data_IF_184446351464
#
_entry.id   IF_184446351464
#
_cell.length_a   1.000
_cell.length_b   1.000
_cell.length_c   1.000
_cell.angle_alpha   90.00
_cell.angle_beta   90.00
_cell.angle_gamma   90.00
#
_symmetry.space_group_name_H-M   'P 1'
#
loop_
_entity.id
_entity.type
_entity.pdbx_description
1 polymer ?
#
# COMPACT_ATOMS: atom_id res chain seq x y z
N UNK A 1 -12.22 -23.97 16.33
CA UNK A 1 -11.50 -23.50 14.88
C UNK A 1 -10.89 -25.26 14.58
N UNK A 2 -10.49 -25.65 15.28
CA UNK A 2 -9.69 -26.94 14.86
C UNK A 2 -10.52 -27.63 13.35
N UNK A 3 -9.90 -28.28 12.42
CA UNK A 3 -9.70 -28.36 11.28
C UNK A 3 -10.27 -27.24 9.96
N UNK A 4 -10.10 -26.30 10.35
CA UNK A 4 -10.16 -25.13 9.28
C UNK A 4 -8.53 -24.71 9.12
N UNK A 5 -8.85 -25.01 6.92
CA UNK A 5 -7.79 -24.65 6.43
C UNK A 5 -7.22 -23.38 6.08
N UNK A 6 -5.94 -22.77 6.29
CA UNK A 6 -5.32 -21.89 6.12
C UNK A 6 -4.45 -21.85 5.07
N UNK A 7 -4.43 -20.78 3.98
CA UNK A 7 -3.41 -20.94 2.97
C UNK A 7 -2.35 -19.39 3.38
N UNK A 8 -1.67 -19.80 3.83
CA UNK A 8 0.06 -18.29 4.58
C UNK A 8 0.46 -17.75 3.32
N UNK A 9 0.19 -16.32 3.42
CA UNK A 9 0.92 -15.78 1.88
C UNK A 9 2.35 -15.48 2.59
N UNK A 10 3.03 -16.39 2.04
CA UNK A 10 4.75 -16.11 2.83
C UNK A 10 5.68 -15.76 1.60
N UNK A 11 6.42 -14.55 2.17
CA UNK A 11 6.98 -13.52 1.04
C UNK A 11 8.91 -13.79 1.65
N UNK A 12 8.81 -14.99 2.73
CA UNK A 12 10.53 -15.59 3.01
C UNK A 12 11.06 -14.28 4.41
N UNK A 13 9.92 -13.48 4.46
CA UNK A 13 10.52 -12.20 6.10
C UNK A 13 9.67 -12.58 6.97
N UNK A 14 10.20 -12.71 8.15
CA UNK A 14 9.70 -12.42 9.47
C UNK A 14 8.01 -12.83 9.63
N UNK A 15 7.41 -11.58 9.60
CA UNK A 15 6.06 -11.25 9.19
C UNK A 15 5.11 -12.45 9.18
N UNK A 16 5.64 -12.82 8.19
CA UNK A 16 4.67 -13.41 7.15
C UNK A 16 5.17 -15.38 8.08
N UNK A 17 6.04 -15.25 8.40
CA UNK A 17 6.77 -16.89 8.89
C UNK A 17 5.87 -16.86 10.18
N UNK A 18 5.96 -15.72 11.31
CA UNK A 18 5.66 -15.79 12.79
C UNK A 18 4.01 -15.65 12.34
N UNK A 19 3.43 -15.42 11.34
CA UNK A 19 1.72 -15.77 11.36
C UNK A 19 1.60 -17.20 10.81
N UNK A 20 2.19 -17.76 10.07
CA UNK A 20 2.34 -19.13 10.02
C UNK A 20 2.32 -20.25 11.30
N UNK A 21 3.11 -19.29 12.32
CA UNK A 21 3.82 -19.96 13.61
C UNK A 21 2.60 -20.13 14.25
N UNK A 22 2.06 -18.88 14.19
CA UNK A 22 0.83 -17.98 15.32
C UNK A 22 -0.39 -19.05 14.78
N UNK A 23 -0.54 -19.15 13.79
CA UNK A 23 -1.79 -20.02 13.20
C UNK A 23 -1.56 -21.57 13.86
N UNK A 24 -0.68 -22.17 13.44
CA UNK A 24 -0.06 -23.46 13.60
C UNK A 24 -0.33 -23.58 15.36
N UNK A 25 0.17 -22.70 16.18
CA UNK A 25 -0.18 -22.55 17.95
C UNK A 25 -1.67 -22.78 18.16
N UNK A 26 -2.34 -21.65 17.11
CA UNK A 26 -4.60 -22.34 17.45
C UNK A 26 -4.04 -23.07 16.84
N UNK A 27 -4.10 -23.82 16.23
CA UNK A 27 -4.52 -25.28 15.97
C UNK A 27 -5.05 -24.79 14.57
N UNK A 28 -5.10 -23.93 13.62
CA UNK A 28 -4.99 -24.40 11.72
C UNK A 28 -4.10 -25.41 11.42
N UNK A 29 -5.01 -25.77 10.13
CA UNK A 29 -4.42 -26.82 9.42
C UNK A 29 -3.53 -25.91 8.17
N UNK A 30 -2.32 -25.31 8.52
CA UNK A 30 -1.96 -24.01 7.11
C UNK A 30 -1.12 -24.83 6.29
N UNK A 31 -1.26 -24.52 5.06
CA UNK A 31 0.06 -24.85 4.09
C UNK A 31 0.50 -23.28 3.85
N UNK A 32 1.47 -22.90 3.07
CA UNK A 32 2.25 -21.76 2.85
C UNK A 32 2.24 -21.76 1.16
N UNK A 33 2.00 -20.55 0.63
CA UNK A 33 1.82 -20.27 -0.44
C UNK A 33 2.75 -18.43 -0.57
N UNK A 34 3.65 -18.79 -1.98
CA UNK A 34 4.58 -17.53 -2.37
C UNK A 34 4.15 -17.35 -3.54
N UNK A 35 3.73 -15.57 -3.67
CA UNK A 35 3.52 -15.42 -5.04
C UNK A 35 4.53 -14.93 -6.13
N UNK A 36 4.72 -15.59 -6.84
CA UNK A 36 6.26 -14.92 -7.61
C UNK A 36 5.73 -14.16 -8.23
N UNK A 37 5.75 -12.67 -8.37
CA UNK A 37 5.44 -11.59 -8.86
C UNK A 37 5.96 -10.64 -9.83
N UNK A 38 7.50 -11.13 -10.03
CA UNK A 38 8.68 -10.59 -10.53
C UNK A 38 10.10 -11.36 -11.20
N UNK A 39 10.21 -11.00 -12.04
CA UNK A 39 11.10 -12.21 -12.69
C UNK A 39 12.80 -10.98 -12.64
N UNK A 40 12.72 -10.08 -11.80
CA UNK A 40 14.18 -9.41 -11.61
C UNK A 40 15.49 -10.51 -11.15
N UNK A 41 16.11 -10.44 -11.42
CA UNK A 41 17.81 -10.99 -11.00
C UNK A 41 18.34 -10.01 -9.82
N UNK A 42 17.84 -9.19 -9.60
CA UNK A 42 18.13 -8.15 -8.98
C UNK A 42 18.16 -8.79 -6.68
N UNK A 43 19.09 -8.85 -6.01
CA UNK A 43 19.05 -8.98 -4.66
C UNK A 43 18.11 -8.22 -4.51
N UNK A 44 17.41 -8.35 -3.23
CA UNK A 44 16.50 -7.53 -2.67
C UNK A 44 14.94 -7.00 -3.29
N UNK A 45 14.44 -7.60 -4.35
CA UNK A 45 12.99 -7.33 -4.67
C UNK A 45 12.65 -8.56 -3.88
N UNK A 46 11.18 -8.45 -3.40
CA UNK A 46 10.19 -9.58 -2.62
C UNK A 46 9.78 -10.80 -3.64
N UNK A 47 10.43 -11.80 -3.27
CA UNK A 47 10.07 -12.58 -4.56
C UNK A 47 11.46 -13.28 -5.35
N UNK A 48 12.55 -13.00 -4.55
CA UNK A 48 14.09 -13.71 -5.09
C UNK A 48 13.85 -15.12 -4.98
N UNK A 49 15.11 -15.79 -5.28
CA UNK A 49 14.98 -17.18 -5.33
C UNK A 49 15.15 -17.59 -3.84
N UNK A 50 16.34 -16.58 -2.73
CA UNK A 50 16.85 -16.53 -1.36
C UNK A 50 15.71 -16.58 -0.71
N UNK A 51 14.45 -15.22 -0.81
CA UNK A 51 13.12 -15.52 0.00
C UNK A 51 12.24 -16.30 -0.22
N UNK A 52 12.33 -17.21 -1.81
CA UNK A 52 11.64 -18.39 -2.08
C UNK A 52 12.46 -19.67 -1.35
N UNK A 53 13.01 -19.74 -0.88
CA UNK A 53 14.09 -20.86 -0.03
C UNK A 53 13.92 -20.55 1.21
N UNK A 54 13.95 -19.10 1.57
CA UNK A 54 13.48 -18.88 2.82
C UNK A 54 11.86 -19.07 3.16
N UNK A 55 11.22 -19.02 2.94
CA UNK A 55 9.66 -19.41 3.10
C UNK A 55 9.49 -20.85 3.00
N UNK A 56 10.33 -21.58 1.97
CA UNK A 56 9.99 -22.78 1.92
C UNK A 56 10.35 -23.42 3.41
N UNK A 57 12.02 -22.97 3.63
CA UNK A 57 12.50 -23.66 5.01
C UNK A 57 11.92 -23.55 6.06
N UNK A 58 10.86 -22.69 6.11
CA UNK A 58 10.30 -21.70 7.24
C UNK A 58 8.84 -23.08 7.42
N UNK A 59 8.46 -23.09 6.06
CA UNK A 59 6.91 -23.58 5.83
C UNK A 59 7.42 -25.45 6.27
N UNK A 60 8.65 -26.08 5.60
CA UNK A 60 8.77 -27.30 5.88
C UNK A 60 9.30 -27.54 7.36
N UNK A 61 9.80 -26.53 8.42
CA UNK A 61 9.99 -26.81 9.63
C UNK A 61 8.84 -26.71 10.79
N UNK A 62 7.80 -25.68 9.85
CA UNK A 62 5.99 -25.97 10.44
C UNK A 62 5.24 -26.98 10.16
N UNK A 63 5.78 -28.12 9.44
CA UNK A 63 5.66 -29.37 8.37
C UNK A 63 3.99 -28.86 7.87
N UNK A 64 4.24 -28.14 7.05
CA UNK A 64 3.25 -27.55 5.84
C UNK A 64 4.09 -27.62 4.60
N UNK A 65 3.18 -28.10 3.55
CA UNK A 65 3.25 -28.23 2.47
C UNK A 65 3.53 -26.49 1.85
N UNK A 66 4.68 -26.41 0.59
CA UNK A 66 4.70 -24.93 0.31
C UNK A 66 4.31 -24.77 -1.62
N UNK A 67 3.86 -23.72 -1.73
CA UNK A 67 3.35 -23.94 -3.28
C UNK A 67 3.76 -22.22 -3.96
N UNK A 68 4.40 -22.37 -4.91
CA UNK A 68 4.35 -21.47 -5.56
C UNK A 68 3.40 -20.93 -6.64
N UNK A 69 2.93 -19.78 -6.65
CA UNK A 69 2.34 -19.68 -7.84
C UNK A 69 3.05 -18.41 -8.81
N UNK A 70 2.98 -18.83 -10.07
CA UNK A 70 3.48 -17.58 -10.79
C UNK A 70 2.24 -16.78 -11.36
N UNK A 71 2.09 -14.95 -10.93
CA UNK A 71 1.32 -14.15 -11.08
C UNK A 71 2.15 -13.07 -11.71
N UNK A 72 3.45 -13.60 -12.32
CA UNK A 72 4.05 -12.35 -12.84
C UNK A 72 3.69 -11.93 -14.01
N UNK A 73 2.53 -12.03 -15.05
CA UNK A 73 1.59 -11.08 -16.30
C UNK A 73 0.89 -10.72 -15.38
N UNK A 74 0.25 -11.18 -14.42
CA UNK A 74 -1.43 -10.47 -13.89
C UNK A 74 -0.53 -9.15 -12.65
N UNK A 75 0.40 -9.75 -12.56
CA UNK A 75 1.54 -8.35 -11.60
C UNK A 75 1.86 -7.13 -12.48
N UNK A 76 2.64 -7.62 -13.35
CA UNK A 76 3.19 -6.53 -14.70
C UNK A 76 1.52 -5.72 -14.82
N UNK A 77 0.58 -6.47 -15.64
CA UNK A 77 -0.46 -5.49 -15.90
C UNK A 77 -1.12 -4.80 -14.69
N UNK A 78 -1.92 -5.12 -13.50
CA UNK A 78 -2.57 -4.88 -12.77
C UNK A 78 -1.67 -3.80 -11.52
N UNK A 79 -0.44 -4.02 -11.54
CA UNK A 79 0.54 -3.14 -10.65
C UNK A 79 1.81 -2.36 -11.54
N UNK A 80 2.44 -2.93 -12.03
CA UNK A 80 3.29 -2.16 -12.57
C UNK A 80 3.15 -1.50 -13.89
N UNK A 81 2.44 -1.70 -14.68
CA UNK A 81 2.19 -1.13 -16.19
C UNK A 81 1.03 -0.12 -15.42
N UNK A 82 -0.14 0.21 -14.34
CA UNK A 82 -0.84 1.05 -13.57
C UNK A 82 0.11 2.16 -13.17
N UNK A 83 1.33 1.76 -12.75
CA UNK A 83 2.41 2.07 -11.94
C UNK A 83 2.67 3.62 -13.14
N UNK A 84 3.49 2.96 -14.16
CA UNK A 84 4.05 3.76 -14.79
C UNK A 84 3.13 4.51 -15.44
N UNK A 85 1.68 4.25 -15.93
CA UNK A 85 0.50 5.20 -16.72
C UNK A 85 0.06 6.08 -15.26
N UNK A 86 0.48 6.10 -14.15
CA UNK A 86 -0.18 7.59 -13.09
C UNK A 86 1.11 8.13 -12.93
N UNK A 87 2.23 7.58 -13.13
CA UNK A 87 3.44 8.53 -13.36
C UNK A 87 3.32 9.11 -14.75
N UNK A 88 3.04 8.85 -15.88
CA UNK A 88 2.83 9.70 -16.70
C UNK A 88 1.69 10.51 -16.67
N UNK A 89 0.85 10.38 -16.10
CA UNK A 89 -0.05 11.15 -16.06
C UNK A 89 -0.02 12.35 -14.70
N UNK A 90 1.11 12.28 -14.30
CA UNK A 90 1.72 13.23 -13.57
C UNK A 90 1.15 13.05 -11.80
N UNK A 91 0.72 11.81 -11.60
CA UNK A 91 0.43 11.17 -10.45
C UNK A 91 1.47 10.98 -9.49
N UNK A 92 1.28 10.81 -8.88
CA UNK A 92 2.47 9.53 -7.35
C UNK A 92 1.38 8.48 -7.18
N UNK A 93 1.46 7.52 -7.18
CA UNK A 93 0.58 5.89 -7.42
C UNK A 93 1.45 5.45 -5.85
N UNK A 94 0.57 4.79 -5.36
CA UNK A 94 1.39 3.75 -4.01
C UNK A 94 0.51 2.40 -4.92
N UNK A 95 1.73 1.00 -5.39
CA UNK A 95 1.71 0.11 -5.88
C UNK A 95 1.75 -0.58 -4.91
N UNK A 96 1.61 -0.75 -3.17
CA UNK A 96 1.56 -1.55 -2.84
C UNK A 96 0.14 -1.95 -2.62
N UNK A 97 -1.34 -0.71 -2.86
CA UNK A 97 -2.26 -0.77 -2.43
C UNK A 97 -2.76 -1.99 -3.80
N UNK A 98 -2.10 -1.25 -4.78
CA UNK A 98 -3.07 -2.39 -6.30
C UNK A 98 -2.55 -3.91 -5.75
N UNK A 99 -1.58 -4.28 -5.31
CA UNK A 99 -0.87 -5.59 -5.18
C UNK A 99 -1.79 -6.56 -4.29
N UNK A 100 -2.12 -5.47 -3.14
CA UNK A 100 -2.89 -6.22 -1.87
C UNK A 100 -4.32 -6.71 -2.75
N UNK A 101 -4.73 -5.59 -3.28
CA UNK A 101 -6.33 -5.68 -4.18
C UNK A 101 -6.25 -6.46 -4.97
N UNK A 102 -5.38 -6.95 -5.67
CA UNK A 102 -5.54 -7.90 -7.15
C UNK A 102 -4.74 -8.80 -6.93
N UNK A 103 -3.49 -9.10 -6.48
CA UNK A 103 -2.80 -10.08 -6.08
C UNK A 103 -2.80 -11.04 -5.04
N UNK A 104 -2.97 -10.39 -3.67
CA UNK A 104 -2.95 -10.86 -2.21
C UNK A 104 -3.93 -11.73 -2.24
N UNK A 105 -4.80 -10.28 -2.20
CA UNK A 105 -6.62 -10.51 -1.94
C UNK A 105 -7.22 -10.86 -2.76
N UNK A 106 -7.08 -10.75 -3.88
CA UNK A 106 -8.32 -11.52 -5.45
C UNK A 106 -7.34 -12.51 -5.78
N UNK A 107 -6.11 -12.76 -6.62
CA UNK A 107 -5.79 -13.81 -7.05
C UNK A 107 -5.88 -14.93 -6.13
N UNK A 108 -4.68 -14.94 -5.16
CA UNK A 108 -4.67 -15.58 -3.98
C UNK A 108 -5.88 -16.14 -3.38
N UNK A 109 -6.65 -15.49 -2.80
CA UNK A 109 -7.86 -15.40 -2.15
C UNK A 109 -8.65 -16.69 -3.04
N UNK A 110 -8.88 -16.10 -4.46
CA UNK A 110 -9.10 -16.92 -5.05
C UNK A 110 -9.03 -18.40 -5.37
N UNK A 111 -8.13 -18.40 -5.68
CA UNK A 111 -6.79 -19.74 -5.55
C UNK A 111 -7.23 -20.86 -4.46
N UNK A 112 -7.07 -20.11 -3.46
CA UNK A 112 -7.01 -20.68 -2.15
C UNK A 112 -8.53 -21.42 -2.09
N UNK A 113 -9.95 -20.71 -1.91
CA UNK A 113 -11.21 -20.86 -2.03
C UNK A 113 -11.02 -22.13 -3.35
N UNK A 114 -10.82 -22.08 -4.20
CA UNK A 114 -10.87 -23.20 -5.08
C UNK A 114 -10.24 -24.26 -5.25
N UNK A 115 -9.12 -24.08 -3.75
CA UNK A 115 -8.07 -25.55 -3.49
C UNK A 115 -8.79 -26.05 -1.69
N UNK A 116 -10.45 -25.25 -1.58
CA UNK A 116 -10.78 -26.11 -0.59
C UNK A 116 -10.13 -24.70 0.48
N UNK A 117 -9.45 -23.65 0.65
CA UNK A 117 -9.14 -23.46 1.90
C UNK A 117 -10.06 -22.59 2.66
N UNK A 118 -10.19 -22.21 3.57
CA UNK A 118 -11.19 -21.43 4.22
C UNK A 118 -10.63 -20.38 4.31
N UNK A 119 -9.55 -19.99 4.59
CA UNK A 119 -8.94 -18.53 4.53
C UNK A 119 -7.75 -18.60 4.04
N UNK A 120 -7.22 -17.59 3.66
CA UNK A 120 -5.80 -16.50 3.54
C UNK A 120 -5.12 -16.27 4.97
N UNK A 121 -4.07 -16.21 5.15
CA UNK A 121 -3.23 -15.13 6.02
C UNK A 121 -2.21 -14.80 5.32
N UNK A 122 -2.21 -13.66 6.16
CA UNK A 122 -0.77 -12.43 5.66
C UNK A 122 0.22 -12.14 6.70
N UNK A 123 1.15 -11.42 6.86
CA UNK A 123 1.80 -10.94 7.87
C UNK A 123 1.77 -9.26 8.16
N UNK A 124 0.60 -9.09 7.40
CA UNK A 124 0.62 -7.31 7.72
C UNK A 124 -0.12 -7.02 9.19
N UNK A 125 0.51 -5.88 9.54
CA UNK A 125 0.35 -5.09 10.91
C UNK A 125 -1.01 -4.49 10.60
N UNK A 126 -1.99 -5.36 10.67
CA UNK A 126 -4.09 -4.89 10.53
C UNK A 126 -4.67 -5.82 11.59
N UNK A 127 -5.68 -5.59 12.18
CA UNK A 127 -6.67 -6.69 12.65
C UNK A 127 -8.16 -7.01 12.07
N UNK A 128 -8.68 -7.34 11.80
CA UNK A 128 -9.96 -8.18 11.40
C UNK A 128 -10.66 -8.69 12.51
N UNK A 129 -11.57 -7.96 13.02
CA UNK A 129 -12.86 -8.65 13.70
C UNK A 129 -14.26 -8.80 12.87
N UNK A 130 -15.36 -8.97 13.45
CA UNK A 130 -16.79 -9.35 13.42
C UNK A 130 -17.64 -8.00 14.18
N UNK A 131 -18.10 -7.34 13.54
CA UNK A 131 -18.79 -6.37 14.64
C UNK A 131 -20.32 -7.17 15.14
N UNK A 132 -20.20 -6.90 16.56
CA UNK A 132 -21.48 -7.88 16.85
C UNK A 132 -22.74 -7.37 16.65
N UNK A 133 -23.15 -6.63 16.51
CA UNK A 133 -24.51 -5.70 16.44
C UNK A 133 -24.51 -5.37 14.60
N UNK A 134 -23.83 -4.97 14.02
CA UNK A 134 -24.21 -5.22 12.43
C UNK A 134 -23.86 -6.33 11.66
N UNK A 135 -22.80 -7.34 12.25
CA UNK A 135 -22.46 -8.54 11.67
C UNK A 135 -21.61 -8.07 10.66
N UNK A 136 -21.42 -6.68 10.34
CA UNK A 136 -20.00 -6.95 9.25
C UNK A 136 -19.10 -7.34 9.80
N UNK A 137 -17.76 -7.32 8.69
CA UNK A 137 -16.19 -7.21 9.23
C UNK A 137 -15.83 -6.13 9.15
N UNK A 138 -14.83 -5.66 10.13
CA UNK A 138 -14.34 -4.38 10.13
C UNK A 138 -12.88 -4.08 10.13
N UNK A 139 -11.88 -3.89 9.51
CA UNK A 139 -10.68 -3.68 9.10
C UNK A 139 -10.18 -2.80 10.22
N UNK A 140 -9.26 -3.31 11.16
CA UNK A 140 -8.84 -2.50 12.32
C UNK A 140 -7.05 -1.97 12.47
N UNK A 141 -6.94 -0.59 12.54
CA UNK A 141 -5.12 -1.14 12.81
C UNK A 141 -4.86 -1.68 13.42
N UNK A 142 -3.23 -1.87 12.96
CA UNK A 142 -2.54 -2.39 14.07
C UNK A 142 -2.49 -2.03 14.73
N UNK A 143 -2.11 -3.14 16.59
CA UNK A 143 -1.57 -3.00 17.86
C UNK A 143 -0.24 -1.81 17.63
N UNK A 144 0.76 -2.39 16.87
CA UNK A 144 1.98 -1.52 16.75
C UNK A 144 1.62 -0.54 15.78
N UNK A 145 1.47 0.19 16.36
CA UNK A 145 1.13 1.88 15.30
C UNK A 145 2.11 2.22 14.67
N UNK A 146 3.10 1.69 15.02
CA UNK A 146 4.17 2.14 14.12
C UNK A 146 5.12 1.73 12.87
N UNK A 147 4.10 0.28 12.86
CA UNK A 147 3.68 -0.79 12.14
C UNK A 147 2.29 -0.95 11.35
N UNK A 148 1.47 -0.50 11.84
CA UNK A 148 0.10 -0.41 10.97
C UNK A 148 0.46 0.03 9.60
N UNK A 149 0.14 -0.97 9.06
CA UNK A 149 -0.24 -1.29 7.81
C UNK A 149 -1.84 -1.40 6.96
N UNK A 150 -2.45 -0.95 8.19
CA UNK A 150 -4.23 -0.90 7.56
C UNK A 150 -4.53 0.28 6.20
N UNK A 151 -3.40 1.18 6.28
CA UNK A 151 -3.77 1.85 4.90
C UNK A 151 -3.62 1.54 3.74
N UNK A 152 -2.95 0.07 3.69
CA UNK A 152 -2.57 0.08 2.25
C UNK A 152 -4.25 -1.23 2.12
N UNK A 153 -4.68 -1.47 2.83
CA UNK A 153 -6.06 -2.63 2.56
C UNK A 153 -6.83 -1.59 2.74
N UNK A 154 -7.15 -0.76 2.50
CA UNK A 154 -8.42 0.40 3.18
C UNK A 154 -9.36 -0.39 1.65
N UNK A 155 -9.06 -1.21 0.38
CA UNK A 155 -9.89 -1.34 -0.74
C UNK A 155 -10.49 -2.55 -0.42
N UNK A 156 -9.76 -3.49 0.87
CA UNK A 156 -10.74 -4.56 1.27
C UNK A 156 -12.38 -4.30 0.87
N UNK A 157 -13.03 -5.71 0.47
CA UNK A 157 -14.60 -5.64 0.45
C UNK A 157 -14.53 -7.24 1.78
N UNK A 158 -16.03 -6.78 2.39
CA UNK A 158 -16.94 -7.80 3.44
C UNK A 158 -16.07 -9.31 2.84
N UNK A 159 -16.67 -9.56 1.65
CA UNK A 159 -16.12 -10.85 1.39
C UNK A 159 -14.48 -11.32 1.23
N UNK A 160 -13.94 -10.31 1.13
CA UNK A 160 -12.46 -10.98 1.44
C UNK A 160 -12.03 -10.66 2.81
N UNK A 161 -12.34 -9.69 3.57
CA UNK A 161 -12.49 -10.19 4.81
C UNK A 161 -13.14 -10.85 5.78
N UNK A 162 -14.08 -11.38 4.82
CA UNK A 162 -15.01 -12.68 6.04
C UNK A 162 -13.42 -14.31 5.85
N UNK A 163 -13.05 -13.87 5.08
CA UNK A 163 -11.61 -15.04 4.87
C UNK A 163 -10.05 -14.97 4.95
N UNK A 164 -9.92 -13.19 6.04
CA UNK A 164 -8.58 -12.96 6.02
C UNK A 164 -8.42 -13.02 7.21
N UNK A 165 -7.13 -13.82 7.40
CA UNK A 165 -6.78 -13.40 9.07
C UNK A 165 -4.88 -12.95 9.02
N UNK A 166 -4.88 -12.17 9.93
CA UNK A 166 -4.03 -11.15 9.89
C UNK A 166 -3.22 -11.31 11.32
N UNK A 167 -2.95 -12.47 11.87
CA UNK A 167 -2.06 -12.97 12.97
C UNK A 167 -1.22 -12.15 13.69
N UNK A 168 -0.32 -11.55 13.02
CA UNK A 168 0.68 -10.33 13.59
C UNK A 168 0.11 -9.05 13.99
N UNK A 169 -1.13 -8.79 13.62
CA UNK A 169 -2.35 -7.66 14.27
C UNK A 169 -1.69 -7.14 15.62
N UNK A 170 -2.24 -8.63 16.49
CA UNK A 170 -1.88 -7.79 17.90
C UNK A 170 -0.66 -7.97 18.53
N UNK A 171 0.52 -7.81 17.89
CA UNK A 171 1.48 -8.54 18.76
C UNK A 171 2.63 -6.36 17.82
N UNK A 172 3.73 -6.38 18.70
CA UNK A 172 4.74 -5.68 18.11
C UNK A 172 5.64 -6.36 17.41
N UNK A 173 6.32 -5.95 16.75
CA UNK A 173 7.56 -5.96 16.01
C UNK A 173 8.85 -6.86 16.71
N UNK A 174 8.96 -6.50 17.91
CA UNK A 174 10.09 -6.89 19.13
C UNK A 174 9.35 -8.33 19.38
N UNK A 175 7.65 -8.36 19.65
CA UNK A 175 7.68 -9.90 19.98
C UNK A 175 7.27 -10.97 18.99
N UNK A 176 7.30 -10.24 17.87
CA UNK A 176 6.68 -10.92 16.86
C UNK A 176 8.23 -11.63 16.22
N UNK A 177 9.43 -11.06 16.24
CA UNK A 177 10.96 -11.61 16.09
C UNK A 177 11.21 -12.26 17.15
N UNK A 178 11.22 -11.93 18.20
CA UNK A 178 11.52 -13.25 19.37
C UNK A 178 11.12 -14.09 19.51
N UNK A 179 9.35 -13.93 19.32
CA UNK A 179 8.18 -15.68 18.83
C UNK A 179 9.25 -16.80 17.96
N UNK A 180 9.61 -15.74 16.82
CA UNK A 180 9.96 -16.20 15.35
C UNK A 180 11.77 -17.18 15.79
N UNK A 181 12.34 -16.05 16.82
CA UNK A 181 13.63 -16.86 17.52
C UNK A 181 13.27 -17.88 18.16
N UNK A 182 12.49 -18.04 19.46
CA UNK A 182 12.56 -18.94 20.21
C UNK A 182 11.31 -20.27 19.05
N UNK A 183 11.07 -20.22 18.27
CA UNK A 183 10.77 -21.45 17.18
C UNK A 183 11.50 -21.74 16.36
N UNK A 184 13.01 -20.80 16.28
CA UNK A 184 14.41 -21.07 15.98
C UNK A 184 14.08 -20.95 14.18
N UNK A 185 13.07 -20.14 14.09
CA UNK A 185 13.29 -19.53 12.11
C UNK A 185 14.16 -18.92 11.43
N UNK A 186 14.74 -19.28 10.55
CA UNK A 186 15.94 -19.10 10.04
C UNK A 186 16.03 -17.50 9.68
N UNK A 187 15.00 -16.93 9.32
CA UNK A 187 14.47 -15.78 9.03
C UNK A 187 14.65 -14.49 9.83
N UNK A 188 14.17 -14.94 11.27
CA UNK A 188 13.43 -14.51 12.32
C UNK A 188 14.50 -12.71 12.67
N UNK A 189 15.58 -12.56 12.22
CA UNK A 189 16.67 -11.19 12.17
C UNK A 189 16.94 -10.70 10.94
N UNK A 190 16.03 -10.77 9.81
CA UNK A 190 15.88 -10.51 7.94
C UNK A 190 15.21 -8.99 8.62
N UNK A 191 15.97 -8.07 7.76
CA UNK A 191 15.27 -6.82 7.60
C UNK A 191 14.38 -7.15 6.93
N UNK A 192 13.53 -5.88 7.44
CA UNK A 192 12.42 -5.31 6.37
C UNK A 192 12.84 -4.70 5.14
N UNK A 193 11.52 -5.31 4.47
CA UNK A 193 11.37 -4.74 2.99
C UNK A 193 11.39 -2.55 3.25
N UNK A 194 11.91 -1.78 2.48
CA UNK A 194 11.48 -0.82 2.74
C UNK A 194 10.97 -0.33 1.52
N UNK A 195 11.62 -0.52 0.35
CA UNK A 195 10.90 0.33 -0.71
C UNK A 195 10.22 -0.51 -1.56
N UNK A 196 9.66 -0.05 -2.92
CA UNK A 196 8.71 -0.74 -3.69
C UNK A 196 9.45 -2.37 -4.06
N UNK A 197 9.01 -3.19 -4.17
CA UNK A 197 9.54 -4.36 -4.48
C UNK A 197 10.20 -4.85 -5.69
N UNK A 198 9.54 -4.34 -6.93
CA UNK A 198 9.84 -4.24 -7.76
C UNK A 198 11.15 -2.80 -8.30
N UNK A 199 11.30 -1.58 -7.52
CA UNK A 199 12.05 -0.31 -7.90
C UNK A 199 12.90 -0.77 -6.72
N UNK A 200 14.23 -1.80 -6.53
CA UNK A 200 14.82 -2.07 -5.50
C UNK A 200 15.76 -0.77 -5.07
N UNK A 201 16.00 -0.08 -6.68
CA UNK A 201 17.18 0.74 -5.69
C UNK A 201 16.39 2.03 -5.40
N UNK A 202 15.16 2.17 -5.43
CA UNK A 202 14.48 3.66 -4.86
C UNK A 202 14.55 4.19 -6.23
N UNK A 203 15.01 4.31 -7.75
CA UNK A 203 14.95 5.31 -8.65
C UNK A 203 14.11 4.48 -9.40
N UNK A 204 12.92 4.96 -9.10
CA UNK A 204 11.92 4.34 -10.27
C UNK A 204 11.78 5.19 -11.14
N UNK A 205 12.24 6.28 -11.39
CA UNK A 205 12.89 7.24 -12.83
C UNK A 205 13.20 5.76 -13.66
N UNK A 206 14.67 5.21 -13.58
CA UNK A 206 14.96 4.39 -13.91
C UNK A 206 14.30 3.05 -14.85
N UNK A 207 13.23 2.55 -13.62
CA UNK A 207 12.19 1.91 -14.04
C UNK A 207 11.11 2.00 -15.32
N UNK A 208 11.07 3.83 -14.90
CA UNK A 208 9.73 4.09 -15.97
C UNK A 208 10.64 4.03 -17.46
N UNK A 209 11.95 4.45 -17.58
CA UNK A 209 12.59 4.16 -18.20
C UNK A 209 13.16 2.75 -19.23
N UNK A 210 13.19 1.83 -18.28
CA UNK A 210 14.15 0.61 -18.38
C UNK A 210 12.59 -0.12 -19.19
N UNK A 211 11.15 -0.26 -17.83
CA UNK A 211 10.04 -1.25 -17.78
C UNK A 211 8.98 -0.85 -18.40
N UNK A 212 8.80 0.51 -18.15
CA UNK A 212 7.87 1.27 -18.91
C UNK A 212 8.15 2.35 -20.40
N UNK A 213 9.28 1.69 -20.61
CA UNK A 213 9.64 2.72 -22.00
C UNK A 213 9.54 3.94 -22.46
N UNK A 214 9.46 4.84 -21.04
CA UNK A 214 8.91 6.23 -20.84
C UNK A 214 10.25 7.25 -20.94
N UNK A 215 9.98 7.92 -22.28
CA UNK A 215 10.59 8.80 -23.06
C UNK A 215 10.19 9.69 -21.94
N UNK A 216 11.64 10.85 -21.18
CA UNK A 216 11.50 11.88 -20.12
C UNK A 216 11.02 13.13 -21.25
N UNK A 217 10.25 14.03 -21.17
CA UNK A 217 10.00 15.25 -21.81
C UNK A 217 10.81 15.77 -20.79
N UNK A 218 12.09 16.95 -20.96
CA UNK A 218 12.15 18.29 -20.27
C UNK A 218 11.28 19.07 -20.51
N UNK A 219 10.26 19.83 -19.31
CA UNK A 219 9.59 20.93 -20.06
C UNK A 219 9.95 22.14 -18.70
N UNK A 220 9.35 23.00 -18.09
CA UNK A 220 9.68 24.21 -17.45
C UNK A 220 9.24 23.87 -16.21
N UNK A 221 9.90 24.65 -15.17
CA UNK A 221 9.80 25.27 -14.11
C UNK A 221 9.01 26.34 -14.14
N UNK A 222 7.75 26.83 -13.40
CA UNK A 222 7.38 28.66 -13.61
C UNK A 222 6.67 28.65 -12.41
N UNK A 223 6.62 29.78 -12.13
CA UNK A 223 5.85 30.37 -10.85
C UNK A 223 4.64 30.66 -10.99
N UNK A 224 3.75 31.11 -9.90
CA UNK A 224 2.71 31.34 -10.00
C UNK A 224 2.42 32.53 -10.96
N UNK A 225 3.10 33.63 -11.74
CA UNK A 225 2.95 34.21 -12.32
C UNK A 225 3.27 34.01 -14.28
N UNK A 226 3.17 32.48 -14.22
CA UNK A 226 3.66 31.72 -15.57
C UNK A 226 5.20 32.16 -15.96
N UNK A 227 6.27 32.50 -15.01
CA UNK A 227 7.66 33.36 -15.29
C UNK A 227 8.46 31.63 -14.67
N UNK A 228 9.51 31.26 -16.29
CA UNK A 228 9.86 29.84 -16.39
C UNK A 228 11.12 30.49 -15.61
N UNK A 229 11.37 29.37 -14.55
CA UNK A 229 12.76 29.21 -13.21
C UNK A 229 14.20 28.38 -13.70
N UNK A 230 13.13 27.93 -14.75
CA UNK A 230 14.66 26.67 -14.94
C UNK A 230 14.09 25.21 -16.08
N UNK A 231 14.26 24.52 -16.49
CA UNK A 231 14.12 23.32 -16.85
C UNK A 231 13.93 21.95 -16.30
N UNK A 232 12.93 21.25 -16.33
CA UNK A 232 12.58 19.71 -15.43
C UNK A 232 13.02 18.76 -16.90
N UNK A 233 13.53 17.51 -15.75
CA UNK A 233 14.03 16.63 -16.83
C UNK A 233 12.74 15.63 -17.30
N UNK A 234 11.36 16.19 -16.83
CA UNK A 234 10.25 15.29 -16.96
C UNK A 234 9.59 14.93 -16.17
N UNK A 235 7.86 15.48 -16.14
CA UNK A 235 7.09 15.24 -14.99
C UNK A 235 7.12 14.12 -13.94
N UNK A 236 7.52 13.00 -14.31
CA UNK A 236 7.76 11.74 -14.09
C UNK A 236 8.89 11.69 -12.55
N UNK A 237 9.76 12.48 -13.19
CA UNK A 237 10.86 12.90 -12.08
C UNK A 237 10.65 13.56 -10.29
N UNK A 238 9.53 13.83 -10.77
CA UNK A 238 9.33 15.12 -9.76
C UNK A 238 8.05 14.30 -8.89
N UNK A 239 7.95 14.79 -7.52
CA UNK A 239 6.66 14.30 -7.11
C UNK A 239 5.84 15.91 -5.95
N UNK A 240 4.95 16.35 -6.04
CA UNK A 240 4.61 17.37 -4.59
C UNK A 240 5.22 17.61 -3.79
N UNK A 241 5.32 18.61 -3.21
CA UNK A 241 6.11 18.61 -1.38
C UNK A 241 8.10 18.54 -1.97
N UNK A 242 8.41 17.98 -3.30
CA UNK A 242 9.97 17.66 -3.27
C UNK A 242 10.71 19.05 -3.46
N UNK A 243 11.74 19.40 -2.66
CA UNK A 243 12.48 20.55 -2.15
C UNK A 243 13.90 20.15 -3.13
N UNK A 244 14.49 19.37 -2.60
CA UNK A 244 15.45 18.66 -3.02
C UNK A 244 15.83 18.19 -4.74
N UNK A 245 16.96 18.41 -5.10
CA UNK A 245 17.11 17.66 -6.95
C UNK A 245 16.19 18.84 -8.08
N UNK A 246 15.73 19.42 -7.58
CA UNK A 246 15.18 20.73 -8.83
C UNK A 246 16.05 21.34 -9.90
N UNK A 247 17.10 22.02 -9.13
CA UNK A 247 18.60 22.51 -9.93
C UNK A 247 17.92 23.81 -10.43
N UNK A 248 16.84 24.56 -9.92
CA UNK A 248 16.97 25.77 -9.68
C UNK A 248 17.62 27.01 -9.04
N UNK A 249 17.90 28.16 -9.20
CA UNK A 249 18.27 29.08 -8.30
C UNK A 249 16.97 30.23 -7.96
N UNK A 250 16.76 29.95 -7.20
CA UNK A 250 15.51 30.82 -6.40
C UNK A 250 15.57 32.11 -5.82
N UNK A 251 16.59 31.93 -5.02
CA UNK A 251 17.44 32.80 -3.84
C UNK A 251 16.04 32.29 -2.98
N UNK A 252 15.03 31.55 -2.85
CA UNK A 252 15.15 31.14 -1.17
C UNK A 252 14.85 29.43 -1.64
N UNK A 253 14.34 28.90 0.10
CA UNK A 253 13.54 27.21 -0.58
C UNK A 253 12.21 27.54 -1.71
N UNK A 254 12.49 26.57 -2.77
CA UNK A 254 10.97 26.36 -2.99
C UNK A 254 10.67 24.93 -3.63
N UNK A 255 9.22 24.53 -3.46
CA UNK A 255 8.82 23.70 -3.64
C UNK A 255 7.88 22.94 -4.55
N UNK A 256 7.97 21.89 -5.34
CA UNK A 256 6.88 21.14 -6.29
C UNK A 256 5.71 21.35 -5.91
N UNK A 257 4.94 22.26 -5.98
CA UNK A 257 3.51 22.57 -5.64
C UNK A 257 2.76 21.62 -6.58
N UNK A 258 2.67 21.61 -8.06
CA UNK A 258 1.86 21.29 -8.57
C UNK A 258 2.38 20.79 -10.15
N UNK A 259 2.15 19.82 -10.61
CA UNK A 259 1.96 18.92 -12.09
C UNK A 259 1.22 19.41 -13.07
N UNK A 260 1.33 19.82 -14.22
CA UNK A 260 0.71 20.59 -15.05
C UNK A 260 1.01 18.95 -16.66
N UNK A 261 0.36 18.41 -16.43
CA UNK A 261 0.67 17.05 -17.63
C UNK A 261 0.24 18.09 -19.02
N UNK A 262 -1.05 19.04 -19.30
CA UNK A 262 -1.34 19.53 -20.33
C UNK A 262 -0.08 20.10 -20.65
N UNK A 263 0.44 21.17 -19.99
CA UNK A 263 1.78 21.72 -20.50
C UNK A 263 3.08 21.90 -19.86
N UNK A 264 3.53 20.41 -19.78
CA UNK A 264 4.52 19.76 -19.62
C UNK A 264 5.12 20.95 -18.21
N UNK A 265 4.52 21.70 -17.77
CA UNK A 265 5.01 22.37 -16.75
C UNK A 265 4.65 21.62 -15.18
N UNK A 266 6.32 22.34 -14.45
CA UNK A 266 5.72 22.55 -13.04
C UNK A 266 5.84 23.55 -11.89
N UNK A 267 4.72 23.61 -11.51
CA UNK A 267 4.80 24.59 -10.39
C UNK A 267 5.66 25.14 -9.55
N UNK A 268 6.39 25.39 -9.35
CA UNK A 268 7.05 26.07 -7.66
C UNK A 268 6.29 27.13 -7.37
N UNK A 269 6.26 26.71 -5.68
CA UNK A 269 6.37 27.41 -4.99
C UNK A 269 7.04 28.08 -3.63
N UNK A 270 6.13 28.40 -2.41
CA UNK A 270 6.65 28.54 -1.11
C UNK A 270 6.26 27.47 -0.45
N UNK A 271 6.26 26.67 1.21
CA UNK A 271 5.75 25.85 2.04
C UNK A 271 4.79 25.95 1.91
N UNK A 272 3.85 27.74 2.51
CA UNK A 272 2.64 27.46 2.73
C UNK A 272 1.83 27.27 0.97
N UNK A 273 2.40 27.22 0.24
CA UNK A 273 1.74 27.17 -1.03
C UNK A 273 1.38 25.23 -1.35
N UNK A 274 2.05 24.60 -0.45
CA UNK A 274 1.53 22.93 -0.33
C UNK A 274 0.16 22.78 0.30
N UNK A 275 -0.20 23.79 1.52
CA UNK A 275 -1.64 23.26 1.95
C UNK A 275 -2.29 23.66 1.66
N UNK A 276 -3.70 22.19 1.45
CA UNK A 276 -5.00 22.78 1.34
C UNK A 276 -5.69 22.38 2.78
N UNK A 277 -7.00 22.59 2.85
CA UNK A 277 -7.75 22.04 3.47
C UNK A 277 -8.85 21.07 2.70
N UNK A 278 -9.20 21.19 1.62
CA UNK A 278 -9.94 20.63 0.95
C UNK A 278 -9.45 18.91 -0.23
N UNK A 279 -9.97 18.37 -0.44
CA UNK A 279 -9.38 17.00 -1.48
C UNK A 279 -10.96 16.41 -2.10
N UNK A 280 -10.74 16.04 -3.53
CA UNK A 280 -11.87 15.02 -3.58
C UNK A 280 -10.93 13.82 -4.02
N UNK A 281 -11.84 12.63 -4.14
CA UNK A 281 -10.98 10.93 -4.01
C UNK A 281 -12.47 10.40 -5.16
N UNK A 282 -11.47 9.52 -6.35
CA UNK A 282 -12.68 8.83 -6.16
C UNK A 282 -12.07 7.21 -6.24
N UNK A 283 -12.60 6.34 -7.03
CA UNK A 283 -12.52 4.65 -6.56
C UNK A 283 -12.25 4.71 -5.32
N UNK A 284 -14.04 4.67 -5.13
CA UNK A 284 -14.23 5.16 -3.23
C UNK A 284 -14.26 3.79 -3.18
N UNK A 285 -13.69 2.81 -1.85
CA UNK A 285 -13.68 1.35 -1.61
C UNK A 285 -14.25 1.82 0.37
N UNK A 286 -16.07 1.89 0.57
CA UNK A 286 -16.41 1.78 1.79
C UNK A 286 -16.18 0.06 2.34
N UNK A 287 -15.55 0.26 3.85
CA UNK A 287 -15.25 -1.55 4.31
C UNK A 287 -16.92 -1.93 4.38
N UNK A 288 -18.02 -1.10 4.97
CA UNK A 288 -19.24 -1.72 5.54
C UNK A 288 -20.08 -2.03 3.81
N UNK A 289 -19.45 -1.86 2.47
CA UNK A 289 -20.31 -2.00 1.15
C UNK A 289 -20.93 -0.76 0.80
N UNK A 290 -21.00 0.20 2.11
CA UNK A 290 -22.28 1.13 1.68
C UNK A 290 -21.52 2.30 1.92
N UNK A 291 -21.53 3.53 0.91
CA UNK A 291 -21.20 4.91 2.02
C UNK A 291 -22.08 5.28 2.58
N UNK A 292 -21.66 5.94 3.56
CA UNK A 292 -22.43 6.55 4.51
C UNK A 292 -23.89 7.66 3.74
N UNK A 293 -25.60 7.66 4.71
CA UNK A 293 -26.01 8.47 3.81
C UNK A 293 -25.45 10.35 3.61
N UNK A 294 -24.54 10.49 4.86
CA UNK A 294 -24.78 11.96 4.68
C UNK A 294 -23.02 12.23 4.68
N UNK A 295 -22.63 13.62 4.81
CA UNK A 295 -21.51 13.91 5.67
C UNK A 295 -20.75 13.08 7.18
N UNK A 296 -19.99 12.74 7.62
CA UNK A 296 -19.22 11.98 8.31
C UNK A 296 -18.56 12.83 9.15
N UNK A 297 -17.86 12.33 10.40
CA UNK A 297 -16.82 12.90 11.49
C UNK A 297 -15.80 11.55 11.11
N UNK A 298 -14.54 12.05 10.68
CA UNK A 298 -13.67 10.73 10.82
C UNK A 298 -12.10 11.69 10.82
N UNK A 299 -11.12 10.76 11.11
CA UNK A 299 -9.89 10.83 10.84
C UNK A 299 -9.20 10.35 9.61
N UNK A 300 -8.30 11.37 8.77
CA UNK A 300 -8.12 11.05 7.49
C UNK A 300 -6.66 11.27 7.27
N UNK A 301 -6.02 10.04 6.59
CA UNK A 301 -4.09 9.99 6.30
C UNK A 301 -4.71 10.21 4.70
N UNK A 302 -3.56 11.10 4.33
CA UNK A 302 -2.98 11.26 2.57
C UNK A 302 -2.14 10.84 2.08
N UNK A 303 -1.61 10.38 2.92
CA UNK A 303 -0.56 9.20 3.01
C UNK A 303 0.20 8.21 3.90
N UNK A 304 0.79 6.96 3.54
CA UNK A 304 1.36 6.03 4.72
C UNK A 304 1.47 6.85 5.81
N UNK A 305 2.79 7.28 5.66
CA UNK A 305 3.26 7.99 6.32
C UNK A 305 3.41 9.03 7.86
N UNK A 306 2.11 9.74 7.00
CA UNK A 306 1.72 10.70 7.43
C UNK A 306 0.44 10.45 9.06
N UNK A 307 0.53 11.18 9.81
CA UNK A 307 -0.14 11.49 11.15
C UNK A 307 -1.72 11.58 10.45
N UNK A 308 -2.88 11.27 10.87
CA UNK A 308 -4.38 11.66 10.46
C UNK A 308 -4.44 12.49 11.37
N UNK A 309 -5.63 13.53 10.60
CA UNK A 309 -5.64 14.57 10.97
C UNK A 309 -7.63 14.27 10.65
N UNK A 310 -7.95 15.30 11.57
CA UNK A 310 -10.02 15.37 11.85
C UNK A 310 -10.87 15.97 10.53
N UNK A 311 -11.26 15.57 10.02
CA UNK A 311 -11.96 15.93 8.90
C UNK A 311 -13.03 15.52 8.78
N UNK A 312 -14.07 16.02 7.95
CA UNK A 312 -15.69 15.98 7.41
C UNK A 312 -15.20 14.90 5.83
N UNK A 313 -16.07 13.83 5.50
CA UNK A 313 -16.01 13.15 4.79
C UNK A 313 -17.63 13.22 4.06
N UNK A 314 -17.79 13.74 2.66
CA UNK A 314 -19.42 13.98 2.04
C UNK A 314 -18.92 12.47 1.25
N UNK A 315 -19.92 11.73 0.78
CA UNK A 315 -20.28 10.56 -0.15
C UNK A 315 -20.98 12.01 -1.37
N UNK A 316 -20.25 11.61 -2.83
CA UNK A 316 -20.80 12.43 -3.52
C UNK A 316 -21.71 11.50 -4.56
N UNK A 317 -23.01 12.13 -5.57
CA UNK A 317 -23.55 11.30 -6.25
C UNK A 317 -23.25 10.34 -7.45
N UNK A 318 -21.62 10.91 -7.61
CA UNK A 318 -20.71 10.39 -8.78
C UNK A 318 -20.28 9.07 -7.81
N UNK A 319 -19.99 8.42 -6.92
CA UNK A 319 -19.41 7.53 -6.28
C UNK A 319 -17.95 8.11 -6.26
N UNK A 320 -18.50 9.22 -6.22
CA UNK A 320 -16.30 10.03 -5.37
C UNK A 320 -16.47 10.18 -4.20
N UNK A 321 -15.65 10.66 -3.56
CA UNK A 321 -16.10 11.51 -2.01
C UNK A 321 -15.10 12.78 -1.83
N UNK A 322 -15.54 13.55 -1.76
CA UNK A 322 -15.14 15.18 -0.93
C UNK A 322 -14.53 14.59 0.76
N UNK A 323 -13.60 15.61 1.06
CA UNK A 323 -12.61 15.41 2.54
C UNK A 323 -12.52 16.35 2.72
N UNK A 324 -12.83 17.65 3.50
CA UNK A 324 -13.01 18.41 4.28
C UNK A 324 -11.98 18.69 5.59
N UNK A 325 -10.52 18.72 5.70
CA UNK A 325 -10.08 18.68 6.41
C UNK A 325 -10.13 20.29 7.76
N UNK A 326 -10.06 20.10 8.96
CA UNK A 326 -10.37 21.06 9.81
C UNK A 326 -8.83 21.86 10.11
N UNK A 327 -8.14 21.59 9.52
CA UNK A 327 -6.50 22.16 9.55
C UNK A 327 -5.84 21.47 7.85
N UNK A 328 -5.30 22.61 7.34
CA UNK A 328 -4.99 22.18 6.02
C UNK A 328 -3.60 21.24 6.51
N UNK A 329 -4.03 20.17 5.35
CA UNK A 329 -2.56 19.13 5.18
C UNK A 329 -1.81 19.95 3.91
N UNK A 330 -0.31 19.03 4.15
CA UNK A 330 0.70 19.75 3.26
C UNK A 330 0.70 18.54 2.51
N UNK A 331 1.11 19.08 1.37
CA UNK A 331 1.49 18.10 0.35
C UNK A 331 0.44 16.66 -0.33
N UNK A 332 -0.46 17.47 -0.23
CA UNK A 332 -1.83 16.19 -0.73
C UNK A 332 -1.57 15.83 -2.13
N UNK A 333 -1.20 14.58 -2.30
CA UNK A 333 -0.81 14.56 -3.91
C UNK A 333 -1.78 13.62 -4.99
N UNK A 334 -2.36 14.11 -5.75
CA UNK A 334 -2.94 13.03 -6.11
C UNK A 334 -2.16 11.81 -6.69
N UNK A 335 -3.42 10.67 -6.95
CA UNK A 335 -2.74 9.37 -7.11
C UNK A 335 -2.04 8.72 -5.82
N UNK A 336 -2.18 9.29 -4.86
CA UNK A 336 -1.99 8.68 -3.43
C UNK A 336 -3.49 8.45 -3.11
N UNK A 337 -3.38 7.72 -1.79
CA UNK A 337 -4.65 7.32 -1.37
C UNK A 337 -5.17 8.50 0.06
N UNK A 338 -6.46 8.77 -0.13
CA UNK A 338 -6.70 9.22 1.65
C UNK A 338 -7.93 7.75 2.04
N UNK A 339 -7.14 7.73 3.10
CA UNK A 339 -7.52 6.45 3.90
C UNK A 339 -8.48 7.16 5.08
N UNK A 340 -9.71 6.32 5.63
CA UNK A 340 -10.83 7.41 7.08
C UNK A 340 -10.92 6.37 8.03
N UNK A 341 -10.35 7.07 8.96
CA UNK A 341 -10.60 6.30 10.53
C UNK A 341 -12.05 6.69 11.25
N UNK A 342 -12.29 5.80 12.32
CA UNK A 342 -13.36 6.22 12.84
C UNK A 342 -12.24 5.59 14.18
N UNK A 343 -11.16 5.98 15.42
CA UNK A 343 -10.79 5.21 16.22
C UNK A 343 -9.27 4.39 15.39
N UNK A 344 -9.81 3.23 15.88
CA UNK A 344 -8.55 1.90 15.52
C UNK A 344 -9.57 1.62 13.51
N UNK A 345 -10.68 1.78 13.97
CA UNK A 345 -11.60 1.30 12.36
C UNK A 345 -11.01 1.64 11.22
N UNK A 346 -10.81 1.12 10.19
CA UNK A 346 -10.87 1.81 8.74
C UNK A 346 -12.18 1.66 8.18
N UNK A 347 -12.85 2.63 7.48
CA UNK A 347 -14.25 3.17 7.29
C UNK A 347 -14.20 2.75 5.67
N UNK A 348 -12.64 3.22 5.32
CA UNK A 348 -12.83 2.91 3.71
C UNK A 348 -11.84 4.06 3.45
N UNK A 349 -11.94 4.51 1.88
CA UNK A 349 -10.78 5.53 1.03
C UNK A 349 -10.64 5.69 -0.15
N UNK A 350 -10.44 6.07 -0.59
CA UNK A 350 -10.40 6.81 -2.18
C UNK A 350 -9.01 6.97 -2.52
N UNK A 351 -8.89 6.90 -3.62
CA UNK A 351 -7.73 7.70 -4.32
C UNK A 351 -7.82 9.24 -4.85
N UNK A 352 -6.51 10.26 -4.29
CA UNK A 352 -6.90 11.52 -4.45
C UNK A 352 -6.84 12.18 -5.52
N UNK A 353 -7.60 13.00 -6.30
CA UNK A 353 -7.52 13.64 -7.91
C UNK A 353 -7.06 14.54 -7.26
N UNK A 354 -6.92 15.20 -8.60
CA UNK A 354 -6.43 16.60 -9.07
C UNK A 354 -6.65 17.82 -8.54
#
# INVERSE_FOLDING_TARGET
MEGKRVLVAMSGGVDSSAAALLLRQQGYECDGAMLRLYNGEKAGTCCSADDAGDARSVAYRLGMKFYVFNETERFAREVMDRFVAEYCAGHTPNPCIDCNRCLKFGALLDRALVLGYDYIATGHYARVDRDPVTGLYRLLRGRDRRKDQSYVLYQLTQGQLAHLLLPVGDYDKPAIRESARQAGLLNADKADSQDICFVPDGDYTAFLQEYGHVTLEPGNFVDREGRVLGRHKGLPCYTTGQRKGLGVSAGKHVYVVRKNARDNTILLGDDRDLFTSRLTACRVNWIAGAAPAGSIRVTAKTRYSQTEAEAAVTPLPDGRMEVVFDRPQRAVTAGQAVVLYDGDQVLGGGVIED
#
